data_IF_366722244105
#
_entry.id   IF_366722244105
#
_cell.length_a   1.000
_cell.length_b   1.000
_cell.length_c   1.000
_cell.angle_alpha   90.00
_cell.angle_beta   90.00
_cell.angle_gamma   90.00
#
_symmetry.space_group_name_H-M   'P 1'
#
loop_
_entity.id
_entity.type
_entity.pdbx_description
1 polymer ?
#
# COMPACT_ATOMS: atom_id res chain seq x y z
N UNK A 1 3.40 -12.95 5.55
CA UNK A 1 3.25 -11.44 6.52
C UNK A 1 3.81 -10.94 7.83
N UNK A 2 2.28 -11.05 8.01
CA UNK A 2 1.89 -11.23 9.33
C UNK A 2 2.73 -12.66 10.87
N UNK A 3 2.94 -13.42 9.93
CA UNK A 3 3.59 -14.91 10.52
C UNK A 3 4.98 -14.70 10.20
N UNK A 4 5.42 -14.05 9.10
CA UNK A 4 6.91 -14.15 8.96
C UNK A 4 7.67 -13.14 9.90
N UNK A 5 6.65 -12.11 10.13
CA UNK A 5 6.63 -10.83 11.16
C UNK A 5 6.95 -11.37 12.73
N UNK A 6 6.58 -12.55 12.91
CA UNK A 6 5.83 -13.24 13.77
C UNK A 6 6.83 -13.76 14.31
N UNK A 7 7.17 -14.63 13.82
CA UNK A 7 8.67 -15.16 13.40
C UNK A 7 9.96 -14.77 13.50
N UNK A 8 10.05 -13.48 13.00
CA UNK A 8 11.18 -12.43 13.27
C UNK A 8 11.24 -11.86 15.10
N UNK A 9 9.58 -11.56 15.24
CA UNK A 9 9.92 -11.41 16.78
C UNK A 9 10.28 -12.51 17.31
N UNK A 10 9.38 -13.57 17.38
CA UNK A 10 10.39 -14.79 18.28
C UNK A 10 11.80 -15.22 18.20
N UNK A 11 12.51 -14.59 17.23
CA UNK A 11 13.42 -15.03 17.12
C UNK A 11 14.54 -14.26 17.89
N UNK A 12 14.28 -12.57 17.89
CA UNK A 12 14.79 -11.65 18.15
C UNK A 12 14.51 -11.79 19.76
N UNK A 13 13.32 -12.12 20.48
CA UNK A 13 12.97 -11.98 21.58
C UNK A 13 13.59 -13.35 22.63
N UNK A 14 13.93 -14.18 21.95
CA UNK A 14 14.42 -15.66 22.50
C UNK A 14 16.18 -15.88 22.01
N UNK A 15 16.72 -14.40 21.61
CA UNK A 15 18.44 -14.68 21.59
C UNK A 15 19.19 -13.52 22.17
N UNK A 16 20.42 -13.53 22.41
CA UNK A 16 21.11 -12.33 22.95
C UNK A 16 21.20 -11.50 21.75
N UNK A 17 20.68 -11.67 20.44
CA UNK A 17 20.65 -10.38 19.79
C UNK A 17 20.00 -8.65 20.09
N UNK A 18 20.35 -7.81 20.04
CA UNK A 18 20.16 -6.96 20.66
C UNK A 18 19.04 -6.33 19.64
N UNK A 19 18.26 -6.80 19.14
CA UNK A 19 17.50 -6.26 18.24
C UNK A 19 17.22 -6.42 16.69
N UNK A 20 16.77 -5.82 15.69
CA UNK A 20 17.09 -5.64 14.19
C UNK A 20 16.60 -3.98 13.72
N UNK A 21 16.91 -3.75 12.84
CA UNK A 21 16.59 -2.75 12.06
C UNK A 21 16.64 -3.23 10.51
N UNK A 22 15.14 -2.67 10.06
CA UNK A 22 15.12 -3.34 8.68
C UNK A 22 14.84 -1.43 7.55
N UNK A 23 15.65 -1.66 6.88
CA UNK A 23 15.52 -0.10 6.11
C UNK A 23 14.85 -0.33 4.80
N UNK A 24 14.29 0.70 4.65
CA UNK A 24 13.11 0.67 3.10
C UNK A 24 13.42 1.96 2.34
N UNK A 25 13.89 2.10 1.17
CA UNK A 25 14.34 3.18 0.77
C UNK A 25 13.04 3.88 0.37
N UNK A 26 13.55 5.89 0.76
CA UNK A 26 12.13 6.69 0.16
C UNK A 26 12.42 6.79 -1.42
N UNK A 27 11.40 8.06 -1.82
CA UNK A 27 11.80 8.97 -3.54
C UNK A 27 12.48 9.83 -3.05
N UNK A 28 13.76 10.42 -1.67
CA UNK A 28 14.31 11.38 -1.01
C UNK A 28 16.11 11.01 -1.32
N UNK A 29 16.34 11.62 -1.76
CA UNK A 29 17.58 10.89 -1.92
C UNK A 29 18.72 10.77 -0.88
N UNK A 30 18.95 10.08 0.05
CA UNK A 30 19.77 9.88 1.50
C UNK A 30 18.80 9.84 2.42
N UNK A 31 17.39 10.00 2.28
CA UNK A 31 16.37 9.39 2.96
C UNK A 31 15.78 7.62 2.74
N UNK A 32 15.85 7.11 4.29
CA UNK A 32 15.17 5.37 4.26
C UNK A 32 14.31 5.40 5.49
N UNK A 33 13.23 4.92 5.19
CA UNK A 33 12.22 4.62 6.31
C UNK A 33 13.12 3.65 7.26
N UNK A 34 13.78 3.82 8.78
CA UNK A 34 14.00 2.40 9.28
C UNK A 34 12.86 2.06 10.82
N UNK A 35 12.58 0.74 10.25
CA UNK A 35 11.58 -0.15 11.06
C UNK A 35 13.02 -0.73 12.11
N UNK A 36 13.21 -0.49 13.33
CA UNK A 36 13.54 -0.83 14.63
C UNK A 36 12.84 -2.13 15.54
N UNK A 37 13.57 -2.99 15.54
CA UNK A 37 12.87 -3.38 16.86
C UNK A 37 14.54 -3.50 18.11
N UNK A 38 13.81 -2.72 19.20
CA UNK A 38 14.82 -2.70 20.65
C UNK A 38 14.36 -4.15 21.19
N UNK A 39 15.50 -4.69 21.27
CA UNK A 39 15.16 -6.50 22.42
C UNK A 39 15.09 -6.04 23.67
N UNK A 40 15.85 -4.76 24.35
CA UNK A 40 15.54 -4.40 25.61
C UNK A 40 14.47 -3.72 26.16
N UNK A 41 14.11 -3.09 25.33
CA UNK A 41 12.91 -2.42 25.45
C UNK A 41 11.58 -3.00 25.06
N UNK A 42 11.58 -4.08 24.04
CA UNK A 42 10.73 -5.23 23.47
C UNK A 42 9.53 -4.18 22.79
N UNK A 43 10.75 -2.87 22.13
CA UNK A 43 9.43 -1.58 21.12
C UNK A 43 9.73 -1.77 19.91
N UNK A 44 8.98 -1.21 18.95
CA UNK A 44 9.31 -1.06 17.65
C UNK A 44 9.12 0.53 17.87
N UNK A 45 10.53 0.94 17.10
CA UNK A 45 10.83 2.52 16.72
C UNK A 45 10.72 2.58 15.16
N UNK A 46 9.55 3.23 14.64
CA UNK A 46 9.77 3.97 12.93
C UNK A 46 10.06 4.98 13.11
N UNK A 47 10.95 4.97 11.87
CA UNK A 47 11.36 6.64 12.13
C UNK A 47 11.85 6.81 10.34
N UNK A 48 12.01 8.09 9.94
CA UNK A 48 12.63 8.63 8.74
C UNK A 48 14.17 8.81 9.15
N UNK A 49 14.93 8.02 8.75
CA UNK A 49 16.80 8.95 8.80
C UNK A 49 17.00 9.16 7.46
N UNK A 50 17.32 10.29 7.82
CA UNK A 50 18.19 11.42 6.70
C UNK A 50 19.49 11.18 6.69
N UNK A 51 20.61 10.06 5.75
CA UNK A 51 21.84 10.38 5.56
C UNK A 51 22.72 11.00 5.64
N UNK A 52 22.19 12.62 4.60
CA UNK A 52 22.52 13.65 4.78
C UNK A 52 22.96 14.31 5.68
N UNK A 53 22.63 13.90 6.85
CA UNK A 53 23.17 14.90 8.13
C UNK A 53 23.69 13.56 8.72
N UNK A 54 25.21 14.72 8.71
CA UNK A 54 26.67 14.20 9.19
C UNK A 54 26.82 13.88 11.04
N UNK A 55 25.16 14.28 11.41
CA UNK A 55 25.49 14.35 13.46
C UNK A 55 24.76 12.92 13.65
N UNK A 56 25.37 12.06 14.17
CA UNK A 56 24.58 10.83 15.12
C UNK A 56 23.66 11.10 15.48
N UNK A 57 22.58 10.03 15.94
CA UNK A 57 21.57 10.01 16.67
C UNK A 57 20.21 10.56 16.45
N UNK A 58 19.38 10.98 17.32
CA UNK A 58 18.81 11.48 17.75
C UNK A 58 18.21 12.85 16.05
N UNK A 59 19.23 13.54 16.08
CA UNK A 59 18.77 14.74 15.17
C UNK A 59 18.97 14.09 13.20
N UNK A 60 19.56 13.42 13.33
CA UNK A 60 19.00 12.61 11.61
C UNK A 60 17.33 11.75 11.93
N UNK A 61 17.10 11.76 12.62
CA UNK A 61 15.56 10.50 12.85
C UNK A 61 14.52 11.31 12.97
N UNK A 62 14.15 11.30 11.79
CA UNK A 62 12.06 12.23 11.87
C UNK A 62 11.38 10.77 12.60
N UNK A 63 11.09 10.89 13.82
CA UNK A 63 10.40 10.15 14.55
C UNK A 63 8.54 9.78 13.79
N UNK A 64 8.36 9.02 13.64
CA UNK A 64 6.85 8.25 13.26
C UNK A 64 6.51 8.42 14.60
N UNK A 65 6.97 7.06 15.29
CA UNK A 65 6.40 6.22 16.30
C UNK A 65 7.38 5.64 16.88
N UNK A 66 7.02 5.39 18.22
CA UNK A 66 7.72 4.09 18.82
C UNK A 66 6.51 3.34 19.71
N UNK A 67 6.67 2.04 19.74
CA UNK A 67 5.33 1.22 20.48
C UNK A 67 5.55 0.05 20.90
N UNK A 68 5.35 -0.67 21.99
CA UNK A 68 5.77 -1.74 22.94
C UNK A 68 4.98 -2.68 21.37
N UNK A 69 6.14 -4.22 21.35
CA UNK A 69 5.71 -5.08 20.47
C UNK A 69 4.44 -5.61 20.68
N UNK A 70 3.61 -6.11 22.00
CA UNK A 70 2.73 -6.25 22.45
C UNK A 70 1.80 -5.93 21.53
N UNK A 71 1.82 -3.99 21.97
CA UNK A 71 0.51 -3.19 20.90
C UNK A 71 1.14 -2.99 20.19
N UNK A 72 1.88 -2.99 19.34
CA UNK A 72 2.53 -3.46 17.59
C UNK A 72 1.47 -4.89 17.08
N UNK A 73 1.77 -5.70 17.41
CA UNK A 73 1.15 -6.91 16.97
C UNK A 73 -0.51 -6.93 17.22
N UNK A 74 -0.66 -6.20 18.37
CA UNK A 74 -2.51 -6.01 18.74
C UNK A 74 -3.24 -5.05 17.65
N UNK A 75 -1.94 -4.42 17.40
CA UNK A 75 -2.55 -3.50 16.47
C UNK A 75 -2.95 -4.06 14.44
N UNK A 76 -1.78 -4.82 14.41
CA UNK A 76 -1.63 -5.56 13.36
C UNK A 76 -2.51 -6.33 12.93
N UNK A 77 -2.86 -7.41 14.00
CA UNK A 77 -3.89 -8.47 14.26
C UNK A 77 -5.28 -8.01 13.94
N UNK A 78 -5.48 -6.64 14.74
CA UNK A 78 -7.15 -6.38 14.92
C UNK A 78 -7.44 -5.33 13.57
N UNK A 79 -6.35 -4.79 13.00
CA UNK A 79 -6.59 -4.24 11.54
C UNK A 79 -6.35 -5.15 10.53
N UNK A 80 -5.33 -6.30 10.33
CA UNK A 80 -5.80 -6.92 9.31
C UNK A 80 -7.24 -7.72 9.81
N UNK A 81 -7.44 -7.97 10.72
CA UNK A 81 -8.84 -8.47 10.41
C UNK A 81 -9.70 -7.60 9.67
N UNK A 82 -9.70 -6.22 10.71
CA UNK A 82 -11.07 -5.63 10.04
C UNK A 82 -10.79 -4.98 9.00
N UNK A 83 -9.95 -5.00 7.99
CA UNK A 83 -9.75 -4.57 6.70
C UNK A 83 -9.85 -5.81 6.02
N UNK A 84 -9.61 -7.25 6.17
CA UNK A 84 -9.89 -8.07 5.50
C UNK A 84 -11.01 -8.32 5.84
N UNK A 85 -12.44 -7.93 6.36
CA UNK A 85 -13.48 -7.86 6.48
C UNK A 85 -14.40 -6.88 5.55
N UNK A 86 -13.75 -5.59 5.87
CA UNK A 86 -14.29 -4.69 5.35
C UNK A 86 -14.01 -4.26 3.57
N UNK A 87 -12.98 -5.02 3.32
CA UNK A 87 -12.49 -5.08 1.80
C UNK A 87 -13.74 -5.92 1.09
N UNK A 88 -13.53 -7.54 2.26
CA UNK A 88 -14.17 -8.23 1.48
C UNK A 88 -15.64 -7.83 0.96
N UNK A 89 -16.35 -7.13 1.79
CA UNK A 89 -18.63 -6.24 2.09
C UNK A 89 -17.82 -5.42 0.97
N UNK A 90 -16.55 -4.56 0.90
CA UNK A 90 -16.53 -3.65 -0.62
C UNK A 90 -16.37 -4.22 -2.12
N UNK A 91 -16.09 -5.17 -1.92
CA UNK A 91 -16.27 -6.50 -3.53
C UNK A 91 -17.46 -6.90 -3.34
N UNK A 92 -17.95 -7.34 -2.64
CA UNK A 92 -19.26 -8.03 -2.49
C UNK A 92 -20.45 -7.44 -2.66
N UNK A 93 -20.23 -5.99 -2.42
CA UNK A 93 -20.93 -5.06 -2.69
C UNK A 93 -20.92 -4.38 -4.21
N UNK A 94 -20.19 -5.05 -4.42
CA UNK A 94 -19.73 -4.12 -6.09
C UNK A 94 -19.84 -4.63 -7.65
N UNK A 95 -21.12 -5.84 -7.13
CA UNK A 95 -21.19 -7.01 -7.75
C UNK A 95 -22.06 -6.01 -9.39
N UNK A 96 -21.07 -6.60 -10.29
CA UNK A 96 -21.80 -6.07 -11.72
C UNK A 96 -22.22 -7.23 -12.64
N UNK A 97 -22.00 -6.63 -14.16
CA UNK A 97 -22.38 -7.68 -15.13
C UNK A 97 -21.46 -7.36 -16.33
N UNK A 98 -20.88 -7.91 -17.29
CA UNK A 98 -19.95 -7.92 -18.09
C UNK A 98 -20.83 -6.94 -19.13
N UNK A 99 -22.13 -7.06 -19.52
CA UNK A 99 -22.99 -5.79 -20.14
C UNK A 99 -22.50 -4.42 -20.03
N UNK A 100 -22.45 -4.27 -18.57
CA UNK A 100 -22.16 -2.79 -17.89
C UNK A 100 -21.21 -2.58 -18.37
N UNK A 101 -19.91 -3.29 -18.32
CA UNK A 101 -18.39 -3.47 -18.42
C UNK A 101 -18.64 -2.47 -19.84
N UNK A 102 -18.98 -3.42 -21.28
CA UNK A 102 -18.92 -3.47 -22.37
C UNK A 102 -18.98 -2.17 -22.88
N UNK A 103 -20.68 -1.94 -22.14
CA UNK A 103 -21.17 -0.31 -22.41
C UNK A 103 -20.53 0.63 -22.20
N UNK A 104 -19.33 0.28 -21.18
CA UNK A 104 -18.82 1.68 -20.69
C UNK A 104 -17.51 1.47 -21.49
N UNK A 105 -17.35 0.48 -22.64
CA UNK A 105 -15.77 0.82 -23.60
C UNK A 105 -14.67 0.65 -22.19
N UNK A 106 -14.56 -0.13 -21.24
CA UNK A 106 -13.35 -0.26 -20.16
C UNK A 106 -12.55 -1.16 -20.81
N UNK A 107 -11.23 -0.36 -20.60
CA UNK A 107 -9.73 -1.04 -21.00
C UNK A 107 -9.04 -1.16 -20.14
N UNK A 108 -8.64 -2.84 -20.14
CA UNK A 108 -7.69 -3.61 -19.46
C UNK A 108 -6.50 -3.99 -19.02
N UNK A 109 -5.57 -3.84 -18.22
CA UNK A 109 -4.10 -3.98 -18.56
C UNK A 109 -3.80 -5.79 -18.30
N UNK A 110 -3.57 -6.32 -18.76
CA UNK A 110 -3.64 -8.18 -18.38
C UNK A 110 -2.10 -8.45 -17.89
N UNK A 111 -1.35 -7.55 -17.90
CA UNK A 111 0.48 -7.44 -17.02
C UNK A 111 0.28 -8.05 -15.96
N UNK A 112 -0.62 -7.53 -15.38
CA UNK A 112 -0.80 -7.89 -13.56
C UNK A 112 -0.67 -9.38 -13.61
N UNK A 113 -1.65 -9.96 -14.57
CA UNK A 113 -1.76 -11.60 -14.59
C UNK A 113 -1.16 -12.58 -15.10
N UNK A 114 0.08 -12.06 -15.89
CA UNK A 114 1.09 -13.15 -16.67
C UNK A 114 2.47 -13.25 -15.89
N UNK A 115 2.71 -14.40 -15.06
CA UNK A 115 4.04 -14.37 -15.01
C UNK A 115 5.61 -14.16 -16.03
N UNK A 116 4.61 -14.17 -17.14
CA UNK A 116 5.87 -13.46 -18.80
C UNK A 116 6.10 -12.81 -18.99
N UNK A 117 5.15 -11.51 -18.81
CA UNK A 117 4.91 -10.18 -18.14
C UNK A 117 5.90 -9.68 -17.61
N UNK A 118 5.82 -10.12 -16.20
CA UNK A 118 6.64 -9.59 -15.31
C UNK A 118 8.23 -9.78 -15.17
N UNK A 119 8.72 -11.36 -16.26
CA UNK A 119 10.17 -11.40 -16.33
C UNK A 119 10.29 -10.77 -17.41
N UNK A 120 9.73 -10.35 -18.23
CA UNK A 120 9.85 -8.96 -19.60
C UNK A 120 10.12 -8.13 -19.08
N UNK A 121 9.60 -7.22 -17.52
CA UNK A 121 9.81 -5.84 -17.10
C UNK A 121 10.81 -5.49 -16.52
N UNK A 122 11.34 -7.10 -15.51
CA UNK A 122 11.99 -7.26 -14.05
C UNK A 122 13.33 -8.35 -14.34
N UNK A 123 14.63 -8.02 -13.96
CA UNK A 123 15.51 -9.19 -13.65
C UNK A 123 15.15 -9.52 -12.66
N UNK A 124 14.23 -10.78 -12.58
CA UNK A 124 14.20 -11.72 -10.89
C UNK A 124 15.50 -12.58 -10.59
N UNK A 125 16.28 -11.67 -9.69
CA UNK A 125 17.68 -12.09 -9.44
C UNK A 125 18.88 -12.12 -10.34
N UNK A 126 19.65 -11.15 -9.87
CA UNK A 126 21.22 -11.05 -10.41
C UNK A 126 22.12 -10.75 -9.27
N UNK A 127 23.31 -11.79 -9.15
CA UNK A 127 24.13 -11.59 -7.80
C UNK A 127 23.75 -10.65 -6.45
N UNK A 128 23.11 -11.56 -5.80
CA UNK A 128 22.17 -11.69 -4.52
C UNK A 128 21.41 -10.26 -4.54
N UNK A 129 21.81 -9.30 -5.47
CA UNK A 129 20.41 -7.98 -5.36
C UNK A 129 18.82 -8.43 -5.68
N UNK A 130 17.85 -7.87 -5.06
CA UNK A 130 16.46 -7.65 -5.68
C UNK A 130 16.39 -6.69 -6.88
N UNK A 131 14.94 -7.31 -7.45
CA UNK A 131 14.41 -6.96 -8.64
C UNK A 131 14.79 -5.56 -8.98
N UNK A 132 15.03 -6.02 -10.35
CA UNK A 132 15.48 -4.29 -11.24
C UNK A 132 14.61 -4.62 -12.55
N UNK A 133 14.21 -3.04 -12.66
CA UNK A 133 13.40 -3.11 -14.30
C UNK A 133 14.73 -3.04 -15.10
N UNK A 134 14.37 -3.84 -16.41
CA UNK A 134 14.98 -3.59 -17.49
C UNK A 134 15.51 -2.10 -17.96
N UNK A 135 16.89 -2.33 -18.40
CA UNK A 135 16.69 -0.76 -18.88
C UNK A 135 16.61 -0.57 -20.14
N UNK A 136 16.23 -1.98 -21.42
CA UNK A 136 15.71 -1.70 -22.67
C UNK A 136 14.05 -2.44 -22.50
N UNK A 137 13.10 -1.54 -22.41
CA UNK A 137 11.82 -1.88 -21.87
C UNK A 137 11.22 -2.11 -23.29
N UNK A 138 10.73 -3.38 -23.53
CA UNK A 138 9.64 -2.64 -24.77
C UNK A 138 8.28 -2.25 -24.63
N UNK A 139 7.95 -1.46 -25.05
CA UNK A 139 7.01 -0.34 -24.50
C UNK A 139 6.00 -0.73 -25.45
N UNK A 140 6.18 -1.35 -26.95
CA UNK A 140 5.03 -2.08 -27.84
C UNK A 140 4.05 -3.09 -26.78
N UNK A 141 4.91 -3.87 -26.17
CA UNK A 141 4.71 -5.30 -25.21
C UNK A 141 3.94 -4.15 -23.83
N UNK A 142 4.31 -3.35 -23.44
CA UNK A 142 3.19 -2.48 -22.30
C UNK A 142 1.98 -2.55 -22.97
N UNK A 143 1.93 -1.94 -24.40
CA UNK A 143 0.70 -1.29 -24.68
C UNK A 143 -0.34 -2.45 -25.60
N UNK A 144 0.05 -3.63 -25.87
CA UNK A 144 -0.62 -4.91 -26.63
C UNK A 144 -1.03 -5.30 -24.90
N UNK A 145 -0.82 -5.28 -24.15
CA UNK A 145 -1.97 -5.26 -22.83
C UNK A 145 -2.81 -5.01 -22.35
N UNK A 146 -2.99 -3.78 -23.40
CA UNK A 146 -4.23 -3.10 -23.17
C UNK A 146 -5.46 -3.50 -23.68
N UNK A 147 -6.00 -4.47 -23.29
CA UNK A 147 -7.56 -4.73 -24.26
C UNK A 147 -8.30 -4.33 -23.81
N UNK A 148 -10.01 -4.34 -24.55
CA UNK A 148 -10.54 -4.08 -24.19
C UNK A 148 -11.17 -5.36 -23.81
N UNK A 149 -12.47 -4.61 -22.39
CA UNK A 149 -12.68 -5.72 -21.82
C UNK A 149 -13.40 -7.05 -22.26
N UNK A 150 -13.98 -6.87 -23.30
CA UNK A 150 -14.71 -7.56 -24.81
C UNK A 150 -13.99 -8.65 -25.16
N UNK A 151 -12.44 -8.60 -25.11
CA UNK A 151 -11.06 -9.17 -25.39
C UNK A 151 -10.84 -10.10 -24.46
N UNK A 152 -10.94 -10.03 -23.28
CA UNK A 152 -10.27 -10.38 -22.20
C UNK A 152 -11.23 -11.35 -21.44
N UNK A 153 -10.53 -12.76 -21.58
CA UNK A 153 -10.98 -13.82 -20.71
C UNK A 153 -11.10 -13.69 -19.32
N UNK A 154 -12.84 -13.54 -18.99
CA UNK A 154 -12.44 -13.50 -17.85
C UNK A 154 -13.34 -15.02 -16.98
N UNK A 155 -12.93 -16.15 -17.20
CA UNK A 155 -13.11 -17.31 -16.99
C UNK A 155 -12.26 -17.93 -15.69
N UNK A 156 -11.57 -17.39 -15.40
CA UNK A 156 -10.31 -17.34 -14.01
C UNK A 156 -10.83 -16.87 -12.81
N UNK A 157 -10.19 -16.98 -11.84
CA UNK A 157 -10.11 -15.78 -10.61
C UNK A 157 -8.71 -14.72 -11.29
N UNK A 158 -9.31 -13.55 -11.18
CA UNK A 158 -8.67 -12.44 -11.95
C UNK A 158 -8.77 -11.06 -11.42
N UNK A 159 -7.73 -10.17 -11.52
CA UNK A 159 -7.85 -9.20 -11.13
C UNK A 159 -7.11 -8.23 -12.34
N UNK A 160 -8.09 -6.62 -12.40
CA UNK A 160 -7.53 -5.73 -13.25
C UNK A 160 -7.89 -4.52 -12.73
N UNK A 161 -6.73 -3.61 -13.16
CA UNK A 161 -7.08 -2.53 -12.99
C UNK A 161 -7.88 -1.75 -14.78
N UNK A 162 -8.89 -1.43 -14.07
CA UNK A 162 -9.65 -0.88 -15.37
C UNK A 162 -9.90 0.52 -15.39
N UNK A 163 -9.19 0.97 -16.60
CA UNK A 163 -9.43 2.05 -17.08
C UNK A 163 -10.39 3.01 -18.93
N UNK A 164 -10.58 4.33 -18.44
CA UNK A 164 -11.32 4.63 -19.42
C UNK A 164 -10.30 5.85 -20.51
N UNK A 165 -10.27 5.28 -21.89
CA UNK A 165 -9.53 6.98 -22.64
C UNK A 165 -10.70 7.40 -22.31
N UNK A 166 -10.47 8.79 -22.49
CA UNK A 166 -10.80 10.08 -22.10
C UNK A 166 -9.90 11.65 -22.44
N UNK A 167 -10.47 12.21 -23.83
CA UNK A 167 -9.17 12.96 -24.75
C UNK A 167 -7.76 12.48 -24.20
N UNK A 168 -7.38 11.45 -25.22
CA UNK A 168 -6.48 10.57 -25.25
C UNK A 168 -6.07 10.39 -24.37
N UNK A 169 -5.87 10.44 -22.83
CA UNK A 169 -5.54 10.48 -21.48
C UNK A 169 -6.20 9.18 -21.03
N UNK A 170 -5.53 8.12 -20.61
CA UNK A 170 -6.07 7.28 -20.26
C UNK A 170 -6.30 7.08 -18.64
N UNK A 171 -7.66 6.85 -18.21
CA UNK A 171 -8.15 7.38 -16.74
C UNK A 171 -8.50 6.35 -16.13
N UNK A 172 -7.87 5.89 -14.76
CA UNK A 172 -8.19 4.67 -13.96
C UNK A 172 -9.34 5.33 -13.39
N UNK A 173 -10.73 3.75 -13.88
CA UNK A 173 -12.39 4.33 -13.52
C UNK A 173 -12.11 3.31 -12.82
N UNK A 174 -11.52 2.31 -12.17
CA UNK A 174 -11.84 0.75 -10.95
C UNK A 174 -10.33 -0.29 -11.13
N UNK A 175 -11.37 -1.10 -10.11
CA UNK A 175 -10.94 -2.22 -10.24
C UNK A 175 -11.59 -3.42 -9.97
N UNK A 176 -11.39 -4.51 -11.10
CA UNK A 176 -12.08 -5.51 -11.49
C UNK A 176 -11.52 -6.82 -10.57
N UNK A 177 -12.63 -7.54 -10.16
CA UNK A 177 -12.49 -8.73 -9.74
C UNK A 177 -13.10 -9.80 -10.14
N UNK A 178 -12.66 -10.82 -10.80
CA UNK A 178 -12.94 -12.16 -10.88
C UNK A 178 -12.87 -13.36 -10.01
N UNK A 179 -13.53 -14.03 -9.26
CA UNK A 179 -13.47 -15.01 -8.18
C UNK A 179 -13.92 -15.91 -9.32
N UNK A 180 -13.35 -17.19 -9.04
CA UNK A 180 -13.68 -19.02 -9.63
C UNK A 180 -15.02 -19.42 -8.73
N UNK A 181 -14.92 -19.14 -7.99
CA UNK A 181 -15.25 -19.72 -6.89
C UNK A 181 -16.71 -18.62 -6.58
N UNK A 182 -16.85 -17.76 -6.98
CA UNK A 182 -17.65 -16.69 -6.29
C UNK A 182 -18.44 -16.62 -8.05
N UNK A 183 -20.04 -16.79 -8.07
CA UNK A 183 -20.82 -16.73 -9.47
C UNK A 183 -20.77 -14.88 -9.63
N UNK A 184 -20.09 -14.35 -10.03
CA UNK A 184 -20.06 -12.88 -9.96
C UNK A 184 -18.80 -11.85 -10.50
N UNK A 185 -18.97 -11.01 -11.05
CA UNK A 185 -18.33 -9.95 -11.60
C UNK A 185 -18.58 -9.07 -10.55
N UNK A 186 -17.03 -8.21 -10.07
CA UNK A 186 -17.09 -7.54 -8.97
C UNK A 186 -16.47 -6.02 -9.87
N UNK A 187 -16.79 -5.18 -9.77
CA UNK A 187 -16.07 -3.59 -10.49
C UNK A 187 -16.43 -2.70 -9.58
N UNK A 188 -15.42 -2.09 -8.58
CA UNK A 188 -15.23 -1.40 -7.33
C UNK A 188 -14.66 -0.22 -8.28
N UNK A 189 -15.26 1.28 -8.56
CA UNK A 189 -14.98 2.32 -8.71
C UNK A 189 -14.27 3.15 -8.03
N UNK A 190 -13.21 3.53 -8.57
CA UNK A 190 -12.18 4.01 -8.00
C UNK A 190 -12.47 5.35 -6.67
N UNK A 191 -13.65 5.86 -6.92
CA UNK A 191 -14.14 7.00 -6.17
C UNK A 191 -14.38 6.48 -4.84
N UNK A 192 -15.23 5.21 -4.97
CA UNK A 192 -15.72 4.01 -4.27
C UNK A 192 -14.58 3.22 -3.28
N UNK A 193 -13.50 3.28 -4.02
CA UNK A 193 -12.08 2.25 -3.39
C UNK A 193 -11.40 3.50 -3.13
N UNK A 194 -11.59 5.02 -2.97
CA UNK A 194 -10.69 5.99 -2.61
C UNK A 194 -11.50 6.70 -0.99
N UNK A 195 -13.06 6.43 -1.33
CA UNK A 195 -13.93 6.40 -0.10
C UNK A 195 -13.51 5.25 1.31
N UNK A 196 -13.74 4.10 0.66
CA UNK A 196 -12.69 2.93 1.26
C UNK A 196 -12.01 3.39 2.26
N UNK A 197 -10.57 3.08 1.59
CA UNK A 197 -8.91 3.96 1.99
C UNK A 197 -9.18 4.91 3.04
N UNK A 198 -9.68 5.95 3.17
CA UNK A 198 -10.26 7.44 3.54
C UNK A 198 -10.79 6.33 4.73
N UNK A 199 -12.11 5.72 4.94
CA UNK A 199 -12.45 4.96 5.88
C UNK A 199 -11.38 4.11 7.04
N UNK A 200 -10.91 3.14 5.90
CA UNK A 200 -9.25 2.73 7.00
C UNK A 200 -8.48 3.68 7.32
N UNK A 201 -7.82 4.64 6.92
CA UNK A 201 -7.33 5.37 8.07
C UNK A 201 -7.57 5.99 9.14
N UNK A 202 -8.82 6.97 8.99
CA UNK A 202 -9.58 7.29 10.19
C UNK A 202 -9.79 6.04 11.15
N UNK A 203 -10.36 4.69 10.60
CA UNK A 203 -10.23 3.29 11.81
C UNK A 203 -9.27 3.33 12.26
N UNK A 204 -7.66 3.34 11.63
CA UNK A 204 -6.54 3.28 11.88
C UNK A 204 -6.04 4.75 12.96
N UNK A 205 -6.77 5.75 12.74
CA UNK A 205 -6.23 7.07 13.56
C UNK A 205 -7.20 7.06 14.82
N UNK A 206 -8.78 6.27 14.72
CA UNK A 206 -9.34 6.37 16.32
C UNK A 206 -8.62 5.49 17.30
N UNK A 207 -8.38 4.17 16.56
CA UNK A 207 -7.40 3.05 17.15
C UNK A 207 -6.53 3.56 18.02
N UNK A 208 -5.77 4.57 17.93
CA UNK A 208 -4.54 5.19 18.28
C UNK A 208 -4.99 6.39 18.97
N UNK A 209 -6.09 6.95 19.37
CA UNK A 209 -6.39 7.95 19.87
C UNK A 209 -7.74 7.04 20.74
N UNK A 210 -7.94 5.65 20.62
CA UNK A 210 -8.52 5.29 21.85
C UNK A 210 -7.50 4.53 22.67
N UNK A 211 -6.18 4.49 22.62
CA UNK A 211 -5.24 3.56 22.88
C UNK A 211 -3.97 4.87 23.11
N UNK A 212 -4.50 5.78 23.27
CA UNK A 212 -3.47 7.18 22.78
C UNK A 212 -2.04 6.98 23.96
N UNK A 213 -1.34 7.09 23.63
CA UNK A 213 0.62 7.25 24.11
C UNK A 213 1.35 8.69 23.91
N UNK A 214 2.13 8.97 24.69
CA UNK A 214 3.18 9.86 24.15
C UNK A 214 3.72 9.94 23.11
N UNK A 215 4.33 8.27 22.93
CA UNK A 215 5.48 8.05 21.90
C UNK A 215 4.04 7.21 20.43
N UNK A 216 2.92 7.93 20.41
CA UNK A 216 2.65 7.88 19.54
C UNK A 216 1.20 9.17 19.12
N UNK A 217 1.46 9.94 19.92
CA UNK A 217 1.62 11.69 19.76
C UNK A 217 1.55 12.25 18.53
N UNK A 218 2.96 12.18 18.42
CA UNK A 218 3.51 12.47 16.67
C UNK A 218 2.57 12.08 15.62
N UNK A 219 2.78 10.79 15.53
CA UNK A 219 1.50 9.84 14.12
C UNK A 219 0.55 10.35 14.57
N UNK A 220 -0.31 10.77 15.81
CA UNK A 220 -1.71 10.98 16.05
C UNK A 220 -1.78 12.33 14.76
N UNK A 221 -0.84 13.37 15.47
CA UNK A 221 -0.99 14.53 15.09
C UNK A 221 -0.75 14.51 13.83
N UNK A 222 0.10 13.65 12.89
CA UNK A 222 0.47 13.74 11.29
C UNK A 222 -0.98 13.08 10.77
N UNK A 223 -1.41 12.25 11.69
CA UNK A 223 -2.66 11.52 10.88
C UNK A 223 -4.05 12.54 10.64
N UNK A 224 -4.34 13.62 12.19
CA UNK A 224 -5.17 13.81 12.38
C UNK A 224 -4.78 14.89 10.79
N UNK A 225 -3.96 15.57 10.84
CA UNK A 225 -3.58 16.85 9.95
C UNK A 225 -4.00 16.61 8.39
N UNK A 226 -3.89 15.43 8.22
CA UNK A 226 -3.86 14.15 7.07
C UNK A 226 -4.77 14.18 6.64
N UNK A 227 -5.90 13.85 7.51
CA UNK A 227 -7.30 13.40 7.52
C UNK A 227 -8.09 15.08 7.39
N UNK A 228 -7.91 15.90 8.19
CA UNK A 228 -8.01 17.07 8.15
C UNK A 228 -8.41 17.87 6.70
N UNK A 229 -7.64 17.93 5.83
CA UNK A 229 -7.01 18.46 4.81
C UNK A 229 -7.40 17.88 3.72
N UNK A 230 -8.34 16.81 3.29
CA UNK A 230 -8.24 15.96 2.32
C UNK A 230 -7.67 16.19 0.68
N UNK A 231 -7.92 17.81 0.49
CA UNK A 231 -7.75 18.26 -0.95
C UNK A 231 -7.20 19.73 -1.16
N UNK A 232 -6.66 20.64 0.00
CA UNK A 232 -6.16 21.31 -0.35
C UNK A 232 -4.91 21.24 -1.02
N UNK A 233 -5.57 21.64 -2.16
CA UNK A 233 -3.97 21.78 -3.54
C UNK A 233 -3.26 23.00 -2.67
N UNK A 234 -1.78 22.86 -3.16
CA UNK A 234 -0.82 23.74 -2.82
C UNK A 234 -1.43 24.86 -3.01
N UNK A 235 -1.74 25.75 -3.78
CA UNK A 235 -2.36 26.93 -4.14
C UNK A 235 -3.57 27.38 -2.93
N UNK A 236 -4.59 26.43 -2.27
CA UNK A 236 -5.39 26.41 -1.28
C UNK A 236 -4.73 27.20 0.33
N UNK A 237 -3.58 25.67 -0.03
CA UNK A 237 -3.05 26.12 1.06
C UNK A 237 -2.53 27.01 1.59
N UNK A 238 -2.04 27.77 0.33
CA UNK A 238 -0.85 29.31 0.57
C UNK A 238 -2.27 29.84 0.83
N UNK A 239 -3.26 29.85 0.74
CA UNK A 239 -4.46 31.11 0.43
C UNK A 239 -4.93 30.98 2.48
N UNK A 240 -4.52 30.02 2.86
CA UNK A 240 -5.07 29.92 4.31
C UNK A 240 -4.30 30.24 5.38
N UNK A 241 -3.05 30.96 4.85
CA UNK A 241 -1.52 31.11 5.45
C UNK A 241 -1.43 32.62 5.36
N UNK A 242 -2.31 33.18 4.48
CA UNK A 242 -2.14 34.92 4.37
C UNK A 242 -3.43 35.47 4.83
#
# INVERSE_FOLDING_TARGET
>A
MIEDLKKLFLRFNYSDENGFILNAPTLNKGEHLSIGFDNKRKEFNIHLTDDNINVPGAKRRNFIFTMSAFRFFLFLNRFDTFYKHSIVDLILSSKTNLGKLKKNKFIVNTFVTSDEAEDKLIHKRKNGRHWKFRENFDLDLIVDNFKHIDEVDLSNNSFYLAYKLKNNNLALQGILYKFENLNGLYFIPIKKYNRFTKHMAIAMYNYFNAYPTEETLPLRQLMYERLKHPYLDKEEAKRLQS
#
